data_IF_867798462481
#
_entry.id   IF_867798462481
#
_cell.length_a   1.000
_cell.length_b   1.000
_cell.length_c   1.000
_cell.angle_alpha   90.00
_cell.angle_beta   90.00
_cell.angle_gamma   90.00
#
_symmetry.space_group_name_H-M   'P 1'
#
loop_
_entity.id
_entity.type
_entity.pdbx_description
1 polymer ?
#
# COMPACT_ATOMS: atom_id res chain seq x y z
N UNK A 1 -13.52 28.62 7.14
CA UNK A 1 -12.54 28.26 7.85
C UNK A 1 -12.28 26.64 8.33
N UNK A 2 -11.01 26.11 8.06
CA UNK A 2 -10.86 24.78 8.32
C UNK A 2 -11.06 24.74 9.65
N UNK A 3 -11.63 24.20 10.67
CA UNK A 3 -11.73 23.79 11.71
C UNK A 3 -10.13 23.63 12.62
N UNK A 4 -9.06 24.31 12.92
CA UNK A 4 -7.79 23.70 13.65
C UNK A 4 -7.73 22.22 13.60
N UNK A 5 -8.03 21.47 13.10
CA UNK A 5 -7.13 20.13 12.82
C UNK A 5 -6.23 20.06 14.00
N UNK A 6 -5.89 18.81 14.97
CA UNK A 6 -4.94 18.49 15.63
C UNK A 6 -3.90 17.97 14.00
N UNK A 7 -4.06 17.39 13.60
CA UNK A 7 -3.26 16.54 12.59
C UNK A 7 -3.03 17.50 11.21
N UNK A 8 -2.26 17.63 10.28
CA UNK A 8 -1.96 18.01 8.95
C UNK A 8 -2.50 16.95 7.95
N UNK A 9 -3.55 17.06 7.80
CA UNK A 9 -4.55 15.93 6.88
C UNK A 9 -3.81 16.19 5.62
N UNK A 10 -3.79 17.44 4.86
CA UNK A 10 -3.25 18.10 3.55
C UNK A 10 -2.03 17.45 3.40
N UNK A 11 -1.06 17.56 4.03
CA UNK A 11 0.49 17.22 4.14
C UNK A 11 0.09 15.25 3.58
N UNK A 12 -0.32 14.45 4.89
CA UNK A 12 -1.01 13.21 4.32
C UNK A 12 -1.40 12.77 3.14
N UNK A 13 -2.44 13.99 2.73
CA UNK A 13 -3.00 13.60 1.61
C UNK A 13 -1.84 13.80 0.15
N UNK A 14 -0.83 14.65 0.14
CA UNK A 14 0.33 15.09 -0.74
C UNK A 14 0.83 13.85 -0.63
N UNK A 15 1.44 13.15 0.46
CA UNK A 15 2.14 12.45 0.37
C UNK A 15 1.66 11.03 -0.24
N UNK A 16 0.56 10.57 0.25
CA UNK A 16 -0.27 9.79 -0.33
C UNK A 16 -0.02 9.67 -2.06
N UNK A 17 -0.57 10.87 -2.45
CA UNK A 17 -0.68 11.17 -4.16
C UNK A 17 0.81 10.43 -4.73
N UNK A 18 1.84 11.38 -3.96
CA UNK A 18 3.14 11.17 -4.51
C UNK A 18 3.58 9.70 -4.52
N UNK A 19 2.75 8.60 -3.23
CA UNK A 19 2.91 7.57 -3.03
C UNK A 19 2.36 6.53 -4.15
N UNK A 20 1.68 7.03 -4.54
CA UNK A 20 0.54 6.41 -5.74
C UNK A 20 1.31 6.43 -6.65
N UNK A 21 2.05 7.93 -7.09
CA UNK A 21 2.81 7.91 -8.23
C UNK A 21 3.98 6.64 -8.21
N UNK A 22 4.52 6.45 -7.14
CA UNK A 22 5.84 6.07 -6.38
C UNK A 22 5.43 3.90 -7.06
N UNK A 23 3.92 3.94 -6.53
CA UNK A 23 3.59 2.47 -6.71
C UNK A 23 3.25 2.51 -8.43
N UNK A 24 2.65 3.09 -9.41
CA UNK A 24 2.34 2.81 -10.70
C UNK A 24 3.94 2.90 -11.25
N UNK A 25 5.21 3.63 -10.96
CA UNK A 25 6.59 3.23 -11.35
C UNK A 25 7.07 2.20 -11.09
N UNK A 26 6.66 1.21 -9.59
CA UNK A 26 6.92 0.10 -9.32
C UNK A 26 6.32 -1.08 -10.53
N UNK A 27 5.30 -0.62 -10.72
CA UNK A 27 4.56 -1.09 -12.00
C UNK A 27 5.18 -1.22 -13.55
N UNK A 28 5.75 -0.33 -13.62
CA UNK A 28 5.81 0.11 -15.40
C UNK A 28 6.66 -0.55 -15.93
N UNK A 29 7.57 -1.40 -14.86
CA UNK A 29 9.02 -2.28 -15.62
C UNK A 29 10.14 -1.36 -15.25
N UNK A 30 11.17 -1.82 -16.23
CA UNK A 30 12.80 -0.85 -15.92
C UNK A 30 12.69 0.30 -16.46
N UNK A 31 12.64 0.98 -15.45
CA UNK A 31 13.24 3.05 -15.64
C UNK A 31 14.22 3.37 -16.73
N UNK A 32 15.35 2.50 -15.89
CA UNK A 32 16.85 2.84 -16.12
C UNK A 32 17.40 1.76 -16.51
N UNK A 33 18.29 1.67 -17.26
CA UNK A 33 19.55 0.57 -17.45
C UNK A 33 20.41 0.40 -15.81
N UNK A 34 20.85 1.52 -15.14
CA UNK A 34 21.26 1.78 -13.90
C UNK A 34 21.19 0.87 -13.04
N UNK A 35 21.51 0.14 -12.48
CA UNK A 35 20.94 -0.77 -11.36
C UNK A 35 20.81 -0.28 -10.42
N UNK A 36 21.41 0.59 -9.66
CA UNK A 36 21.77 1.20 -8.10
C UNK A 36 20.22 2.25 -8.27
N UNK A 37 20.37 2.55 -9.48
CA UNK A 37 19.05 3.75 -9.36
C UNK A 37 18.00 2.87 -9.38
N UNK A 38 17.81 1.76 -10.47
CA UNK A 38 16.53 1.02 -10.15
C UNK A 38 15.97 0.33 -8.96
N UNK A 39 16.84 -0.04 -8.37
CA UNK A 39 17.07 -0.83 -7.01
C UNK A 39 16.39 0.32 -6.13
N UNK A 40 17.03 1.36 -5.92
CA UNK A 40 16.38 2.35 -5.58
C UNK A 40 15.09 2.83 -5.56
N UNK A 41 14.75 3.05 -6.77
CA UNK A 41 13.47 3.32 -7.29
C UNK A 41 12.27 2.25 -6.55
N UNK A 42 12.50 1.01 -6.70
CA UNK A 42 11.61 0.15 -7.28
C UNK A 42 11.50 -0.60 -5.57
N UNK A 43 12.88 -0.59 -5.26
CA UNK A 43 12.67 -1.46 -3.92
C UNK A 43 12.90 -0.73 -2.55
N UNK A 44 13.47 0.44 -2.56
CA UNK A 44 13.39 1.15 -1.50
C UNK A 44 12.38 2.15 -1.62
N UNK A 45 12.23 3.39 -2.18
CA UNK A 45 11.10 4.30 -2.50
C UNK A 45 9.43 3.69 -2.74
N UNK A 46 9.73 2.74 -3.68
CA UNK A 46 8.34 1.98 -3.84
C UNK A 46 7.61 1.30 -2.82
N UNK A 47 8.59 0.72 -2.27
CA UNK A 47 8.24 -0.57 -0.79
C UNK A 47 8.01 0.51 0.27
N UNK A 48 8.08 1.78 0.46
CA UNK A 48 7.30 2.51 0.96
C UNK A 48 5.97 2.58 1.19
N UNK A 49 5.26 2.89 -0.36
CA UNK A 49 3.92 3.71 -0.24
C UNK A 49 2.93 2.50 0.43
N UNK A 50 3.03 1.32 0.34
CA UNK A 50 1.56 0.73 0.95
C UNK A 50 2.21 0.61 2.19
N UNK A 51 3.05 0.05 2.91
CA UNK A 51 2.89 0.67 4.45
C UNK A 51 2.85 2.18 4.78
N UNK A 52 3.16 3.32 4.24
CA UNK A 52 2.43 4.44 4.61
C UNK A 52 1.02 4.72 4.40
N UNK A 53 0.37 3.66 3.19
CA UNK A 53 -1.25 4.15 3.76
C UNK A 53 -1.45 3.30 4.43
N UNK A 54 -1.10 1.75 5.05
CA UNK A 54 -1.27 1.01 6.35
C UNK A 54 -1.22 1.68 7.68
N UNK A 55 0.05 2.44 7.52
CA UNK A 55 0.41 3.04 8.70
C UNK A 55 -1.33 4.75 9.15
N UNK A 56 -1.36 4.66 8.04
CA UNK A 56 -1.76 6.01 8.01
C UNK A 56 -3.46 5.73 7.95
N UNK A 57 -3.76 4.80 7.57
CA UNK A 57 -5.29 3.83 8.05
C UNK A 57 -5.18 3.40 9.13
N UNK A 58 -4.71 2.83 9.75
CA UNK A 58 -4.80 2.39 10.75
C UNK A 58 -4.58 3.28 12.19
N UNK A 59 -4.04 4.55 11.74
CA UNK A 59 -3.87 5.61 12.88
C UNK A 59 -5.46 6.54 12.95
N UNK A 60 -5.48 6.76 11.66
CA UNK A 60 -7.35 7.00 11.55
C UNK A 60 -8.09 5.84 12.14
N UNK A 61 -8.03 5.37 12.64
CA UNK A 61 -8.92 3.83 12.43
C UNK A 61 -9.29 3.76 13.78
N UNK A 62 -8.16 3.93 14.56
CA UNK A 62 -7.66 3.74 16.03
C UNK A 62 -9.03 4.71 16.61
N UNK A 63 -8.84 5.90 16.21
CA UNK A 63 -9.81 6.46 16.80
C UNK A 63 -11.27 6.08 16.27
N UNK A 64 -11.57 5.65 15.36
CA UNK A 64 -12.61 4.64 15.31
C UNK A 64 -13.48 3.97 16.00
N UNK A 65 -12.25 3.28 16.25
CA UNK A 65 -12.68 1.99 16.76
C UNK A 65 -13.40 2.11 18.34
N UNK A 66 -13.63 2.99 18.76
CA UNK A 66 -14.77 3.74 19.97
C UNK A 66 -16.20 3.83 19.69
N UNK A 67 -16.02 3.82 18.16
CA UNK A 67 -17.56 3.78 17.54
C UNK A 67 -17.19 2.60 16.62
N UNK A 68 -18.12 1.75 17.24
CA UNK A 68 -18.67 0.33 16.04
C UNK A 68 -19.58 0.61 15.40
N UNK A 69 -20.34 1.99 14.85
CA UNK A 69 -21.17 2.18 13.56
C UNK A 69 -20.12 2.67 12.69
N UNK A 70 -19.44 3.52 12.89
CA UNK A 70 -18.42 4.22 12.12
C UNK A 70 -17.06 3.33 11.33
N UNK A 71 -16.99 2.33 12.35
CA UNK A 71 -15.51 1.07 12.27
C UNK A 71 -16.68 0.47 11.26
N UNK A 72 -17.83 -0.09 11.29
CA UNK A 72 -18.45 -0.72 10.53
C UNK A 72 -18.87 -0.02 8.87
N UNK A 73 -19.23 1.18 9.24
CA UNK A 73 -19.25 1.73 7.68
C UNK A 73 -17.94 1.94 7.06
N UNK A 74 -17.09 2.34 7.74
CA UNK A 74 -15.61 2.12 6.94
C UNK A 74 -15.09 0.92 6.47
N UNK A 75 -14.95 -0.01 7.26
CA UNK A 75 -15.02 -1.53 6.59
C UNK A 75 -16.18 -1.85 5.38
N UNK A 76 -17.00 -1.52 5.69
CA UNK A 76 -18.60 -1.93 4.78
C UNK A 76 -17.95 -0.89 3.17
N UNK A 77 -17.51 0.40 3.15
CA UNK A 77 -16.29 1.10 2.33
C UNK A 77 -15.46 0.48 1.55
N UNK A 78 -14.79 -0.32 2.64
CA UNK A 78 -13.64 -0.58 1.58
C UNK A 78 -14.04 -2.01 1.08
N UNK A 79 -14.36 -2.73 1.82
CA UNK A 79 -15.07 -4.18 1.01
C UNK A 79 -16.02 -3.80 -0.34
N UNK A 80 -16.81 -2.88 -0.21
CA UNK A 80 -17.47 -2.92 -1.61
C UNK A 80 -16.70 -1.77 -2.23
N UNK A 81 -15.74 -1.23 -2.32
CA UNK A 81 -14.58 -0.11 -2.79
C UNK A 81 -13.53 -2.11 -3.93
N UNK A 82 -13.31 -2.68 -2.94
CA UNK A 82 -12.68 -3.77 -3.56
C UNK A 82 -13.15 -4.74 -4.30
N UNK A 83 -14.42 -4.85 -3.81
CA UNK A 83 -15.05 -5.94 -4.36
C UNK A 83 -15.24 -5.39 -6.12
N UNK A 84 -16.04 -4.24 -5.99
CA UNK A 84 -16.21 -2.96 -7.34
C UNK A 84 -14.77 -3.31 -8.35
N UNK A 85 -13.84 -3.11 -6.92
CA UNK A 85 -12.74 -3.24 -8.02
C UNK A 85 -12.05 -4.61 -9.18
N UNK A 86 -12.44 -6.02 -7.90
CA UNK A 86 -12.04 -7.24 -8.17
C UNK A 86 -12.79 -7.41 -9.35
N UNK A 87 -14.25 -6.81 -9.45
CA UNK A 87 -15.26 -7.21 -10.58
C UNK A 87 -14.17 -6.54 -11.78
N UNK A 88 -13.97 -5.22 -11.87
CA UNK A 88 -13.12 -4.49 -12.91
C UNK A 88 -12.09 -5.47 -13.37
N UNK A 89 -11.89 -6.25 -12.26
CA UNK A 89 -10.13 -6.83 -12.63
C UNK A 89 -10.34 -8.65 -13.14
N UNK A 90 -11.54 -8.73 -13.36
CA UNK A 90 -11.94 -10.36 -13.81
C UNK A 90 -11.58 -10.58 -14.95
N UNK A 91 -11.53 -9.79 -16.22
CA UNK A 91 -10.23 -10.37 -17.36
C UNK A 91 -9.46 -10.37 -17.27
N UNK A 92 -8.59 -9.66 -16.20
CA UNK A 92 -7.23 -9.74 -15.83
C UNK A 92 -6.97 -11.04 -15.43
N UNK A 93 -7.84 -11.06 -14.36
CA UNK A 93 -7.89 -12.76 -13.42
C UNK A 93 -7.59 -13.91 -14.59
N UNK A 94 -8.56 -13.57 -15.77
CA UNK A 94 -9.09 -14.51 -16.41
C UNK A 94 -7.64 -15.01 -17.49
N UNK A 95 -7.26 -13.85 -17.58
CA UNK A 95 -6.04 -13.79 -18.56
C UNK A 95 -4.93 -14.31 -17.97
N UNK A 96 -4.78 -14.17 -16.63
CA UNK A 96 -3.44 -14.57 -15.77
C UNK A 96 -3.62 -16.05 -15.25
N UNK A 97 -4.80 -16.56 -15.05
CA UNK A 97 -5.16 -17.94 -14.86
C UNK A 97 -5.05 -18.73 -15.51
N UNK A 98 -5.31 -18.37 -17.07
CA UNK A 98 -5.36 -19.10 -18.40
C UNK A 98 -3.63 -19.25 -18.99
N UNK A 99 -2.74 -18.26 -18.33
CA UNK A 99 -1.31 -18.27 -18.34
C UNK A 99 -0.75 -19.03 -17.76
N UNK A 100 -1.10 -19.50 -16.44
CA UNK A 100 -0.84 -20.71 -15.76
C UNK A 100 -0.89 -22.49 -16.46
N UNK A 101 -1.51 -22.82 -17.50
CA UNK A 101 -1.70 -23.86 -18.06
C UNK A 101 -2.65 -24.46 -16.67
N UNK A 102 -3.81 -23.96 -16.20
CA UNK A 102 -4.48 -24.63 -15.46
C UNK A 102 -5.84 -25.15 -16.05
N UNK A 103 -6.31 -26.11 -15.67
CA UNK A 103 -7.86 -26.19 -16.29
C UNK A 103 -8.85 -25.34 -16.53
N UNK A 104 -9.65 -25.25 -16.89
CA UNK A 104 -10.69 -24.04 -16.60
C UNK A 104 -11.72 -24.04 -15.65
N UNK A 105 -12.30 -25.41 -15.39
CA UNK A 105 -12.69 -25.52 -13.99
C UNK A 105 -12.42 -25.21 -12.96
N UNK A 106 -11.13 -25.08 -12.57
CA UNK A 106 -10.47 -24.69 -11.68
C UNK A 106 -10.61 -22.75 -11.46
N UNK A 107 -11.25 -22.07 -12.33
CA UNK A 107 -11.17 -20.57 -12.47
C UNK A 107 -11.93 -20.24 -11.37
N UNK A 108 -13.01 -20.71 -10.74
CA UNK A 108 -13.79 -20.12 -9.55
C UNK A 108 -13.21 -20.07 -7.94
N UNK A 109 -12.10 -21.41 -8.42
CA UNK A 109 -11.42 -21.49 -6.76
C UNK A 109 -10.20 -20.06 -6.75
N UNK A 110 -9.69 -20.77 -8.38
CA UNK A 110 -8.69 -19.41 -7.87
C UNK A 110 -9.33 -17.78 -8.21
N UNK A 111 -10.06 -17.75 -8.27
CA UNK A 111 -11.33 -16.75 -8.23
C UNK A 111 -11.08 -16.49 -6.46
N UNK A 112 -11.78 -17.26 -5.94
CA UNK A 112 -11.35 -17.28 -4.39
C UNK A 112 -10.54 -16.80 -3.86
N UNK A 113 -9.20 -17.40 -4.19
CA UNK A 113 -8.02 -17.75 -3.47
C UNK A 113 -7.94 -16.01 -3.82
N UNK A 114 -7.94 -15.44 -4.93
CA UNK A 114 -7.71 -14.15 -5.44
C UNK A 114 -8.23 -13.34 -4.61
N UNK A 115 -9.43 -13.40 -4.69
CA UNK A 115 -10.64 -12.53 -3.85
C UNK A 115 -10.19 -12.75 -1.99
N UNK A 116 -9.73 -13.71 -1.73
CA UNK A 116 -9.43 -13.28 0.33
C UNK A 116 -7.75 -13.75 0.30
N UNK A 117 -6.93 -13.62 -0.34
CA UNK A 117 -5.83 -13.80 -0.36
C UNK A 117 -4.93 -13.03 -0.91
N UNK A 118 -4.57 -13.28 -2.91
CA UNK A 118 -3.63 -12.74 -3.73
C UNK A 118 -3.96 -11.04 -4.08
N UNK A 119 -5.42 -10.85 -4.01
CA UNK A 119 -6.14 -10.14 -5.09
C UNK A 119 -6.41 -9.72 -6.51
N UNK A 120 -7.21 -9.58 -7.04
CA UNK A 120 -8.18 -10.07 -8.11
C UNK A 120 -6.51 -9.71 -9.40
N UNK A 121 -5.76 -8.46 -9.09
CA UNK A 121 -4.84 -8.25 -9.60
C UNK A 121 -3.37 -7.77 -9.06
N UNK A 122 -2.20 -7.55 -9.66
CA UNK A 122 -1.34 -7.48 -8.49
C UNK A 122 -0.76 -6.38 -7.48
N UNK A 123 -1.92 -5.08 -7.43
CA UNK A 123 -1.97 -4.15 -7.15
C UNK A 123 -2.67 -4.42 -5.94
N UNK A 124 -4.02 -5.48 -5.87
CA UNK A 124 -5.52 -5.67 -4.95
C UNK A 124 -4.57 -6.41 -3.38
N UNK A 125 -3.81 -6.97 -4.03
CA UNK A 125 -3.53 -7.67 -2.95
C UNK A 125 -3.53 -7.54 -0.94
N UNK A 126 -2.96 -6.15 -1.13
CA UNK A 126 -2.84 -5.38 0.41
C UNK A 126 -4.56 -4.91 1.46
N UNK A 127 -5.68 -4.97 0.12
CA UNK A 127 -6.92 -4.48 0.68
C UNK A 127 -7.53 -5.84 1.50
N UNK A 128 -7.37 -6.98 0.76
CA UNK A 128 -7.55 -8.57 1.67
C UNK A 128 -6.42 -8.75 3.24
N UNK A 129 -4.83 -8.54 2.62
CA UNK A 129 -4.23 -8.65 3.81
C UNK A 129 -4.21 -7.53 4.64
N UNK A 130 -4.62 -6.26 4.96
CA UNK A 130 -5.06 -5.04 5.62
C UNK A 130 -6.28 -5.64 6.18
N UNK A 131 -7.55 -6.02 6.03
CA UNK A 131 -8.76 -7.04 6.48
C UNK A 131 -8.43 -7.75 7.27
N UNK A 132 -7.95 -8.86 6.69
CA UNK A 132 -7.20 -10.31 7.81
C UNK A 132 -6.02 -9.44 9.04
N UNK A 133 -5.18 -8.71 8.33
CA UNK A 133 -4.27 -8.11 9.56
C UNK A 133 -5.03 -7.27 10.30
N UNK A 134 -5.92 -6.68 10.33
CA UNK A 134 -7.05 -5.34 11.22
C UNK A 134 -7.64 -6.24 12.22
N UNK A 135 -8.01 -7.60 12.01
CA UNK A 135 -8.58 -8.39 12.46
C UNK A 135 -7.54 -9.31 13.57
N UNK A 136 -6.63 -9.55 13.29
CA UNK A 136 -5.59 -10.49 13.40
C UNK A 136 -5.29 -9.34 15.31
N UNK A 137 -4.72 -7.84 14.29
CA UNK A 137 -4.02 -6.94 15.80
C UNK A 137 -5.27 -6.59 16.40
N UNK A 138 -6.72 -6.36 16.15
CA UNK A 138 -7.90 -6.23 17.23
C UNK A 138 -8.05 -7.62 18.52
N UNK A 139 -7.76 -8.30 17.78
CA UNK A 139 -7.54 -9.75 18.60
C UNK A 139 -6.40 -9.58 19.42
N UNK A 140 -5.42 -9.49 18.78
CA UNK A 140 -4.29 -9.70 19.88
C UNK A 140 -4.26 -8.58 20.70
N UNK A 141 -4.30 -7.23 20.59
CA UNK A 141 -4.62 -5.89 21.59
C UNK A 141 -5.69 -6.47 22.61
N UNK A 142 -6.81 -7.21 22.09
CA UNK A 142 -8.27 -7.37 23.29
C UNK A 142 -7.69 -8.53 24.68
N UNK A 143 -7.01 -9.38 23.59
CA UNK A 143 -6.29 -10.27 24.21
C UNK A 143 -4.91 -10.54 25.11
N UNK A 144 -4.14 -9.59 24.71
CA UNK A 144 -2.96 -9.95 24.95
C UNK A 144 -2.18 -8.40 25.27
N UNK A 145 -2.48 -7.21 25.24
CA UNK A 145 -2.40 -5.75 25.36
C UNK A 145 -1.18 -5.43 24.25
N UNK A 146 -0.95 -3.91 24.24
CA UNK A 146 -0.30 -3.28 23.14
C UNK A 146 1.21 -4.22 23.19
N UNK A 147 1.56 -4.74 24.55
CA UNK A 147 3.15 -4.84 24.18
C UNK A 147 3.12 -6.07 23.67
N UNK A 148 2.87 -7.00 23.69
CA UNK A 148 2.60 -8.58 23.58
C UNK A 148 2.25 -8.27 21.58
N UNK A 149 1.25 -7.56 21.66
CA UNK A 149 0.92 -7.36 20.10
C UNK A 149 2.05 -7.30 19.37
N UNK A 150 2.87 -6.19 19.86
CA UNK A 150 3.61 -5.44 19.33
C UNK A 150 5.24 -6.53 19.02
N UNK A 151 5.13 -7.83 20.17
CA UNK A 151 6.50 -8.50 19.84
C UNK A 151 6.08 -9.74 18.93
N UNK A 152 4.93 -9.80 18.89
CA UNK A 152 4.03 -10.87 17.76
C UNK A 152 3.94 -10.50 16.59
N UNK A 153 4.03 -9.22 16.02
CA UNK A 153 3.57 -8.65 15.33
C UNK A 153 4.94 -8.49 14.67
N UNK A 154 5.78 -8.19 15.14
CA UNK A 154 7.57 -8.19 14.52
C UNK A 154 8.04 -9.22 14.46
N UNK A 155 7.95 -10.76 15.35
CA UNK A 155 7.97 -11.96 15.07
C UNK A 155 7.55 -12.30 14.02
N UNK A 156 6.11 -12.06 13.62
CA UNK A 156 5.37 -12.69 12.46
C UNK A 156 6.14 -11.78 10.96
N UNK A 157 6.85 -10.69 10.81
CA UNK A 157 7.18 -9.65 10.20
C UNK A 157 8.69 -10.23 9.85
N UNK A 158 9.32 -10.68 10.61
CA UNK A 158 10.88 -11.03 10.86
C UNK A 158 10.38 -12.74 9.72
N UNK A 159 9.04 -13.88 10.47
CA UNK A 159 9.23 -14.21 9.14
C UNK A 159 9.16 -13.86 7.57
N UNK A 160 8.62 -12.81 7.59
CA UNK A 160 8.71 -12.54 5.87
C UNK A 160 10.49 -12.11 5.73
N UNK A 161 11.13 -11.84 6.98
CA UNK A 161 12.39 -11.20 6.34
C UNK A 161 13.46 -12.27 5.69
N UNK A 162 12.63 -13.24 6.01
CA UNK A 162 13.83 -14.31 5.17
C UNK A 162 14.31 -14.36 3.95
N UNK A 163 12.39 -13.77 3.34
CA UNK A 163 12.82 -13.84 1.80
C UNK A 163 13.73 -12.63 1.45
N UNK A 164 13.72 -11.61 1.72
CA UNK A 164 14.63 -10.31 1.39
C UNK A 164 15.87 -10.95 1.85
N UNK A 165 16.52 -11.42 2.82
CA UNK A 165 17.91 -11.98 3.32
C UNK A 165 18.15 -13.44 3.08
N UNK A 166 16.95 -13.82 2.15
CA UNK A 166 16.98 -15.61 1.47
C UNK A 166 18.61 -15.88 0.94
N UNK A 167 19.31 -14.99 0.34
CA UNK A 167 20.70 -14.84 -0.29
C UNK A 167 21.87 -15.18 1.10
N UNK A 168 21.61 -14.90 2.10
CA UNK A 168 22.46 -14.37 3.47
C UNK A 168 21.91 -16.01 3.72
N UNK A 169 21.01 -16.24 4.04
CA UNK A 169 20.60 -17.58 4.65
C UNK A 169 20.64 -18.80 3.96
N UNK A 170 22.17 -18.81 2.85
CA UNK A 170 22.29 -20.03 2.31
C UNK A 170 22.01 -21.17 3.00
N UNK A 171 21.67 -22.44 2.84
CA UNK A 171 21.82 -24.14 3.23
C UNK A 171 21.51 -24.23 4.50
N UNK A 172 20.66 -22.61 5.18
CA UNK A 172 20.11 -22.96 6.67
C UNK A 172 18.33 -23.95 6.55
N UNK A 173 18.69 -24.44 7.75
CA UNK A 173 17.24 -24.88 7.67
C UNK A 173 15.91 -24.09 7.97
N UNK A 174 16.35 -22.71 7.90
CA UNK A 174 15.43 -21.91 7.61
C UNK A 174 14.77 -21.21 7.04
N UNK A 175 15.79 -21.26 5.93
CA UNK A 175 15.83 -21.01 4.66
C UNK A 175 14.57 -22.24 4.09
N UNK A 176 15.19 -23.42 3.96
CA UNK A 176 14.38 -24.87 3.83
C UNK A 176 12.83 -24.28 3.97
N UNK A 177 12.55 -24.59 5.75
CA UNK A 177 11.14 -24.22 6.20
C UNK A 177 10.37 -22.87 5.14
N UNK A 178 11.20 -21.77 4.74
CA UNK A 178 10.59 -20.39 4.04
C UNK A 178 10.31 -21.24 2.83
N UNK A 179 11.04 -22.26 2.34
CA UNK A 179 10.74 -22.12 1.31
C UNK A 179 9.78 -23.19 0.92
N UNK A 180 9.41 -24.34 1.98
CA UNK A 180 8.32 -24.91 2.45
C UNK A 180 7.00 -24.67 1.95
N UNK A 181 7.01 -22.64 3.48
CA UNK A 181 5.60 -22.14 3.33
C UNK A 181 5.54 -21.86 1.96
N UNK A 182 6.57 -20.79 1.07
CA UNK A 182 6.42 -20.45 0.03
C UNK A 182 6.04 -21.07 -1.18
N UNK A 183 6.32 -22.22 -1.15
CA UNK A 183 5.57 -23.23 -2.50
C UNK A 183 4.64 -23.53 -2.11
N UNK A 184 3.39 -23.84 -0.59
CA UNK A 184 2.33 -23.78 0.13
C UNK A 184 1.40 -22.64 -0.07
N UNK A 185 2.18 -21.33 -0.14
CA UNK A 185 1.69 -20.31 -0.04
C UNK A 185 1.95 -18.75 -0.65
N UNK A 186 2.82 -19.07 -1.81
CA UNK A 186 3.08 -18.48 -2.89
C UNK A 186 4.20 -17.09 -1.86
N UNK A 187 3.64 -16.64 -0.96
CA UNK A 187 4.13 -15.16 -0.63
C UNK A 187 3.89 -14.96 1.11
N UNK A 188 4.71 -14.37 1.58
CA UNK A 188 4.79 -14.14 3.36
C UNK A 188 4.14 -12.45 2.89
N UNK A 189 3.87 -11.86 1.88
CA UNK A 189 3.29 -10.53 1.76
C UNK A 189 1.76 -10.59 1.68
N UNK A 190 1.06 -10.53 3.11
CA UNK A 190 -0.17 -11.49 3.15
C UNK A 190 -0.41 -10.60 4.43
N UNK A 191 -1.43 -10.97 5.33
CA UNK A 191 -2.20 -10.17 6.09
C UNK A 191 -2.08 -10.94 7.50
N UNK A 192 -1.02 -11.87 7.66
CA UNK A 192 -0.60 -12.86 8.72
C UNK A 192 1.08 -12.02 8.74
N UNK A 193 1.75 -11.88 7.78
CA UNK A 193 3.09 -11.70 8.12
C UNK A 193 3.50 -10.38 7.59
N UNK A 194 3.04 -9.61 6.74
CA UNK A 194 3.40 -8.35 6.67
C UNK A 194 2.48 -7.04 7.11
N UNK A 195 1.16 -7.46 7.08
CA UNK A 195 0.24 -5.74 7.47
C UNK A 195 0.55 -5.76 8.82
N UNK A 196 0.15 -6.70 9.62
CA UNK A 196 0.42 -6.70 11.17
C UNK A 196 0.93 -5.30 12.15
N UNK A 197 2.38 -5.71 11.51
CA UNK A 197 3.21 -4.67 11.78
C UNK A 197 2.63 -3.23 11.71
N UNK A 198 2.65 -2.86 10.52
CA UNK A 198 2.51 -1.55 10.49
C UNK A 198 0.82 -0.81 11.11
N UNK A 199 -0.09 -1.81 10.82
CA UNK A 199 -1.72 -1.78 11.68
C UNK A 199 -1.36 -1.25 13.24
N UNK A 200 -0.08 -2.20 13.78
CA UNK A 200 0.27 -1.88 14.88
C UNK A 200 0.84 -0.74 15.12
N UNK A 201 1.94 -0.02 14.59
CA UNK A 201 2.51 1.15 14.40
C UNK A 201 1.42 2.36 14.44
N UNK A 202 0.59 1.93 13.43
CA UNK A 202 -0.41 2.90 13.38
C UNK A 202 -0.99 3.03 14.54
N UNK A 203 -1.60 2.19 15.21
CA UNK A 203 -2.48 2.11 16.42
C UNK A 203 -1.49 2.72 17.91
N UNK A 204 0.02 2.08 17.54
CA UNK A 204 1.27 2.32 18.48
C UNK A 204 1.05 4.63 18.73
N UNK A 205 1.39 4.61 17.28
CA UNK A 205 1.27 6.16 16.50
C UNK A 205 0.37 6.77 17.77
N UNK A 206 -0.97 6.53 17.16
CA UNK A 206 -2.42 6.77 17.95
C UNK A 206 -2.13 7.00 19.24
N UNK A 207 -1.73 5.90 19.77
CA UNK A 207 -2.09 6.06 21.60
C UNK A 207 -0.56 7.06 22.05
N UNK A 208 0.12 6.88 21.73
CA UNK A 208 1.42 7.34 21.97
C UNK A 208 2.21 8.99 21.19
N UNK A 209 0.66 9.48 20.42
CA UNK A 209 0.91 10.74 19.65
C UNK A 209 1.60 11.75 19.94
N UNK A 210 1.06 12.28 21.48
CA UNK A 210 1.82 13.45 22.57
C UNK A 210 2.57 13.06 23.35
N UNK A 211 3.47 12.11 23.07
CA UNK A 211 4.93 11.29 23.97
C UNK A 211 5.72 12.20 23.56
N UNK A 212 6.63 12.20 24.21
CA UNK A 212 8.03 13.10 24.04
C UNK A 212 8.79 12.31 22.93
N UNK A 213 8.49 11.01 22.93
CA UNK A 213 9.64 10.28 21.68
C UNK A 213 8.73 10.60 20.87
N UNK A 214 7.39 10.58 20.39
CA UNK A 214 6.79 11.20 18.97
C UNK A 214 6.76 12.87 18.58
N UNK A 215 7.13 13.67 19.69
CA UNK A 215 7.13 14.98 19.36
C UNK A 215 8.49 15.57 19.09
N UNK A 216 9.52 15.17 19.99
CA UNK A 216 10.55 15.71 19.59
C UNK A 216 11.60 15.77 19.07
N UNK A 217 12.57 15.63 18.33
CA UNK A 217 13.65 15.49 17.31
C UNK A 217 12.94 14.58 16.29
N UNK A 218 11.68 14.84 15.81
CA UNK A 218 10.93 14.48 14.32
C UNK A 218 11.61 14.04 13.59
N UNK A 219 12.56 14.96 12.84
CA UNK A 219 12.67 14.86 11.42
C UNK A 219 14.47 14.14 11.29
N UNK A 220 14.92 14.30 12.52
CA UNK A 220 16.39 13.89 12.82
C UNK A 220 16.12 11.86 13.42
N UNK A 221 14.85 11.74 14.01
CA UNK A 221 14.48 10.03 13.83
C UNK A 221 14.06 9.70 12.42
N UNK A 222 13.68 10.83 11.90
CA UNK A 222 13.61 9.89 10.06
C UNK A 222 14.18 10.00 9.48
N UNK A 223 15.16 10.92 9.50
CA UNK A 223 16.69 10.89 8.89
C UNK A 223 17.30 9.81 9.02
N UNK A 224 17.59 9.64 10.03
CA UNK A 224 18.91 8.88 10.85
C UNK A 224 17.71 6.99 10.58
N UNK A 225 16.62 6.89 10.97
CA UNK A 225 15.83 5.59 9.88
C UNK A 225 15.70 5.69 8.76
N UNK A 226 15.46 6.67 7.69
CA UNK A 226 16.33 6.35 6.55
C UNK A 226 17.73 5.95 6.35
N UNK A 227 18.15 6.89 6.70
CA UNK A 227 19.65 6.50 6.11
C UNK A 227 19.89 4.87 6.61
N UNK A 228 19.49 4.63 7.82
CA UNK A 228 19.49 2.77 7.70
C UNK A 228 18.57 2.27 6.82
N UNK A 229 17.82 2.61 6.75
CA UNK A 229 17.29 2.20 5.30
C UNK A 229 17.89 2.40 4.11
N UNK A 230 18.60 2.98 3.70
CA UNK A 230 19.63 2.80 2.57
C UNK A 230 20.47 2.06 2.88
N UNK A 231 21.30 2.12 4.44
CA UNK A 231 22.47 1.34 4.73
C UNK A 231 21.75 -0.43 3.89
N UNK A 232 20.66 -0.48 4.47
CA UNK A 232 19.87 -2.04 4.77
C UNK A 232 19.88 -1.99 3.08
N UNK A 233 19.49 -1.21 2.54
CA UNK A 233 19.25 -1.10 0.71
C UNK A 233 20.39 -1.47 0.24
N UNK A 234 21.69 -1.15 0.86
CA UNK A 234 23.04 -1.39 -0.25
C UNK A 234 23.17 -2.46 0.35
N UNK A 235 23.25 -3.08 1.53
CA UNK A 235 23.33 -4.73 2.05
C UNK A 235 22.56 -5.59 0.84
N UNK A 236 21.00 -5.48 0.97
CA UNK A 236 20.32 -6.57 0.18
C UNK A 236 20.73 -6.11 -1.37
N UNK A 237 21.09 -5.26 -1.89
CA UNK A 237 21.31 -4.93 -3.55
C UNK A 237 22.75 -5.74 -3.92
N UNK A 238 23.86 -5.72 -2.70
CA UNK A 238 24.78 -6.46 -2.92
C UNK A 238 24.66 -8.34 -2.94
N UNK A 239 23.98 -8.47 -2.27
CA UNK A 239 23.28 -10.09 -2.21
C UNK A 239 22.03 -10.25 -2.42
N UNK A 240 20.91 -10.05 -3.13
CA UNK A 240 19.59 -10.00 -3.79
C UNK A 240 18.52 -11.77 -3.69
N UNK A 241 18.00 -11.50 -2.50
CA UNK A 241 17.59 -12.91 -2.19
C UNK A 241 15.74 -12.90 -2.80
N UNK A 242 15.29 -14.17 -2.83
CA UNK A 242 13.43 -14.05 -3.22
C UNK A 242 12.96 -13.03 -3.79
N UNK A 243 12.89 -12.25 -2.76
CA UNK A 243 12.21 -10.75 -3.44
C UNK A 243 12.50 -9.87 -2.11
N UNK A 244 12.10 -8.44 -2.46
CA UNK A 244 12.29 -7.67 -2.01
C UNK A 244 10.85 -6.56 -1.02
N UNK A 245 10.44 -7.53 -0.65
CA UNK A 245 8.89 -6.94 -0.31
C UNK A 245 9.32 -6.17 1.51
N UNK A 246 10.43 -7.56 2.20
CA UNK A 246 10.26 -7.15 3.74
C UNK A 246 12.03 -6.36 3.36
N UNK A 247 11.96 -5.33 4.53
CA UNK A 247 13.30 -4.40 5.22
C UNK A 247 12.45 -4.55 6.46
N UNK A 248 13.78 -4.37 7.26
CA UNK A 248 13.51 -4.62 8.42
C UNK A 248 13.49 -3.17 9.34
N UNK A 249 13.89 -2.31 8.69
CA UNK A 249 13.85 -0.89 8.90
C UNK A 249 12.42 -0.20 8.49
N UNK A 250 11.56 -0.54 7.78
CA UNK A 250 10.55 -0.10 6.74
C UNK A 250 9.30 0.07 7.71
N UNK A 251 9.21 -0.65 8.89
CA UNK A 251 8.03 -0.28 10.05
C UNK A 251 8.62 1.03 10.26
N UNK A 252 10.05 1.33 10.84
CA UNK A 252 10.21 2.48 11.85
C UNK A 252 10.10 3.68 11.00
N UNK A 253 11.12 3.77 9.64
CA UNK A 253 11.05 4.53 8.41
C UNK A 253 9.22 5.25 8.60
N UNK A 254 8.16 4.06 8.08
CA UNK A 254 7.09 4.08 8.12
C UNK A 254 6.26 5.22 9.13
N UNK A 255 6.52 4.48 10.21
CA UNK A 255 5.86 5.43 11.33
C UNK A 255 6.48 6.77 11.67
N UNK A 256 7.94 7.05 11.58
CA UNK A 256 8.25 8.49 11.95
C UNK A 256 7.98 9.54 10.60
N UNK A 257 8.36 8.85 9.15
CA UNK A 257 7.09 9.74 8.23
C UNK A 257 5.63 10.15 8.39
N UNK A 258 5.17 9.13 8.62
CA UNK A 258 3.68 9.67 9.22
C UNK A 258 3.82 10.51 9.94
N UNK A 259 4.20 10.62 11.39
CA UNK A 259 4.47 11.27 12.48
C UNK A 259 4.82 12.40 11.96
N UNK A 260 6.00 12.65 11.14
CA UNK A 260 5.96 14.18 10.77
C UNK A 260 5.29 14.66 9.80
N UNK A 261 4.80 13.89 8.80
CA UNK A 261 4.04 14.31 8.42
C UNK A 261 2.19 14.95 9.17
N UNK A 262 2.15 14.14 9.95
CA UNK A 262 0.49 14.33 10.90
C UNK A 262 1.15 15.87 12.03
N UNK A 263 2.74 16.19 12.30
CA UNK A 263 2.92 17.26 12.98
C UNK A 263 3.70 18.43 12.17
N UNK A 264 3.62 18.63 10.72
CA UNK A 264 4.62 19.91 10.07
C UNK A 264 3.48 20.73 10.03
N UNK A 265 3.91 22.09 10.05
CA UNK A 265 2.81 22.90 9.91
C UNK A 265 2.99 23.25 7.91
N UNK A 266 3.65 22.63 7.23
CA UNK A 266 3.51 22.46 6.06
C UNK A 266 2.28 22.10 5.35
N UNK A 267 1.88 22.72 4.47
CA UNK A 267 0.11 23.13 3.95
C UNK A 267 -0.90 23.00 4.63
N UNK A 268 -0.69 23.03 5.86
CA UNK A 268 -1.87 22.67 6.90
C UNK A 268 -2.80 23.82 6.41
N UNK A 269 -2.66 24.67 5.72
CA UNK A 269 -3.67 25.69 5.64
C UNK A 269 -4.87 25.71 4.26
N UNK A 270 -3.88 24.26 3.41
CA UNK A 270 -4.17 24.37 2.38
C UNK A 270 -5.35 22.87 2.44
N UNK A 271 -6.66 23.18 1.80
CA UNK A 271 -7.28 21.92 1.52
C UNK A 271 -7.14 21.05 0.30
N UNK A 272 -6.21 19.88 0.67
CA UNK A 272 -5.34 18.97 -0.44
C UNK A 272 -6.36 17.66 -0.77
N UNK A 273 -7.58 17.99 0.49
CA UNK A 273 -8.73 16.19 -0.25
C UNK A 273 -8.78 15.75 -1.47
N UNK A 274 -8.54 16.90 -2.56
CA UNK A 274 -8.75 16.32 -3.93
C UNK A 274 -7.44 15.39 -4.39
N UNK A 275 -6.15 15.48 -3.62
CA UNK A 275 -5.42 14.88 -3.59
C UNK A 275 -5.64 13.41 -3.37
N UNK A 276 -5.68 13.28 -2.12
CA UNK A 276 -6.25 11.59 -1.39
C UNK A 276 -7.36 10.93 -2.52
N UNK A 277 -8.21 11.85 -3.19
CA UNK A 277 -9.20 11.20 -4.12
C UNK A 277 -8.41 10.70 -5.49
N UNK A 278 -7.38 11.60 -5.61
CA UNK A 278 -6.64 11.22 -6.86
C UNK A 278 -5.54 10.23 -6.55
N UNK A 279 -5.24 10.53 -5.47
CA UNK A 279 -3.93 9.07 -5.00
C UNK A 279 -5.27 7.69 -4.94
N UNK A 280 -6.08 8.05 -4.89
CA UNK A 280 -7.09 6.47 -4.75
C UNK A 280 -7.43 6.04 -6.10
N UNK A 281 -7.49 7.25 -6.93
CA UNK A 281 -8.01 6.91 -8.77
C UNK A 281 -6.65 6.42 -9.48
N UNK A 282 -5.58 6.88 -8.91
CA UNK A 282 -4.41 6.88 -9.51
C UNK A 282 -3.98 4.77 -9.22
N UNK A 283 -4.18 4.74 -7.89
CA UNK A 283 -3.66 3.56 -7.29
C UNK A 283 -4.98 2.35 -7.59
N UNK A 284 -5.87 2.74 -7.58
CA UNK A 284 -6.90 1.62 -8.37
C UNK A 284 -6.97 1.31 -9.84
N UNK A 285 -6.60 2.29 -10.96
CA UNK A 285 -6.82 2.31 -11.96
C UNK A 285 -5.87 2.26 -13.22
N UNK A 286 -4.15 2.41 -12.52
CA UNK A 286 -3.11 2.17 -13.18
C UNK A 286 -2.89 0.84 -13.61
N UNK A 287 -2.77 0.23 -13.20
CA UNK A 287 -2.95 -1.33 -13.78
C UNK A 287 -3.29 -1.46 -15.17
N UNK A 288 -4.53 -0.96 -15.62
CA UNK A 288 -5.66 -0.83 -16.72
C UNK A 288 -4.62 -0.28 -17.95
N UNK A 289 -4.23 0.95 -17.53
CA UNK A 289 -3.49 1.39 -18.03
C UNK A 289 -1.64 1.07 -18.98
N UNK A 290 -1.31 0.22 -17.94
CA UNK A 290 0.34 -0.44 -17.81
C UNK A 290 -0.13 -1.40 -18.34
N UNK A 291 -1.16 -2.45 -18.37
CA UNK A 291 -1.13 -3.61 -19.59
C UNK A 291 -2.03 -3.11 -20.79
N UNK A 292 -2.73 -2.04 -21.07
CA UNK A 292 -2.78 -1.07 -22.23
C UNK A 292 -1.39 -1.12 -23.19
N UNK A 293 -0.69 -0.29 -21.78
CA UNK A 293 0.54 0.21 -22.80
C UNK A 293 1.31 -0.79 -22.80
N UNK A 294 1.83 -2.11 -22.23
CA UNK A 294 2.70 -3.31 -21.98
C UNK A 294 1.90 -3.98 -23.64
N UNK A 295 0.47 -4.11 -23.81
CA UNK A 295 -0.22 -5.26 -25.38
C UNK A 295 0.21 -3.92 -26.22
N UNK A 296 -0.13 -2.77 -26.47
CA UNK A 296 -0.39 -1.94 -27.13
C UNK A 296 1.23 -1.57 -28.07
N UNK A 297 2.33 -1.75 -26.61
CA UNK A 297 3.35 -1.24 -27.27
C UNK A 297 4.40 -2.45 -27.48
N UNK A 298 3.95 -3.70 -27.21
CA UNK A 298 4.23 -5.06 -27.83
C UNK A 298 5.53 -5.07 -28.39
N UNK A 299 4.93 -4.90 -30.00
CA UNK A 299 5.56 -4.66 -30.93
C UNK A 299 6.58 -3.50 -31.29
N UNK A 300 6.83 -2.24 -30.42
CA UNK A 300 7.21 -1.57 -31.38
C UNK A 300 9.22 -2.00 -30.52
N UNK A 301 9.99 -1.64 -31.14
CA UNK A 301 11.56 -1.91 -31.06
C UNK A 301 12.37 -0.89 -30.14
N UNK A 302 11.88 -0.93 -29.05
CA UNK A 302 12.28 -0.19 -27.79
C UNK A 302 13.21 -0.51 -26.76
N UNK A 303 14.03 -0.48 -26.24
CA UNK A 303 14.89 -1.07 -25.36
C UNK A 303 14.12 -1.00 -24.10
N UNK A 304 14.47 -2.32 -22.92
CA UNK A 304 13.85 -2.75 -22.24
C UNK A 304 13.44 -1.16 -21.19
N UNK A 305 14.50 -0.28 -20.81
CA UNK A 305 13.99 0.74 -20.05
C UNK A 305 13.28 1.73 -20.82
N UNK A 306 13.26 1.96 -22.25
CA UNK A 306 12.52 3.30 -22.80
C UNK A 306 11.02 2.56 -22.73
N UNK A 307 10.74 0.45 -22.65
CA UNK A 307 9.77 0.51 -22.81
C UNK A 307 8.91 0.90 -21.18
N UNK A 308 9.45 0.59 -20.01
CA UNK A 308 9.22 1.03 -19.09
C UNK A 308 8.64 2.54 -18.63
N UNK A 309 9.78 3.45 -19.08
CA UNK A 309 9.39 4.65 -19.14
C UNK A 309 8.04 4.68 -19.91
N UNK A 310 7.67 4.63 -20.95
CA UNK A 310 6.55 4.67 -21.93
C UNK A 310 5.29 4.51 -20.96
N UNK A 311 5.80 3.01 -20.63
CA UNK A 311 4.58 2.42 -19.77
C UNK A 311 4.43 3.18 -18.47
N UNK A 312 5.03 3.64 -17.79
CA UNK A 312 4.82 5.21 -16.65
C UNK A 312 4.20 5.89 -16.70
N UNK A 313 5.16 6.74 -17.96
CA UNK A 313 4.01 8.01 -18.27
C UNK A 313 2.50 7.79 -19.25
N UNK A 314 2.21 6.84 -19.54
CA UNK A 314 0.82 6.04 -20.18
C UNK A 314 -0.46 6.12 -18.67
N UNK A 315 0.49 4.96 -18.00
CA UNK A 315 -0.54 4.76 -16.83
C UNK A 315 -0.44 6.22 -15.81
N UNK A 316 0.56 7.21 -15.72
CA UNK A 316 0.54 8.36 -15.13
C UNK A 316 -0.33 9.18 -15.88
N UNK A 317 -0.42 9.52 -17.09
CA UNK A 317 -1.19 10.27 -17.59
C UNK A 317 -2.71 9.66 -17.60
N UNK A 318 -3.10 8.19 -18.01
CA UNK A 318 -4.25 8.14 -18.16
C UNK A 318 -4.88 7.67 -16.88
N UNK A 319 -4.31 6.99 -15.31
CA UNK A 319 -4.61 7.26 -14.30
C UNK A 319 -4.96 8.68 -13.36
N UNK A 320 -4.40 9.80 -14.04
CA UNK A 320 -4.79 10.97 -14.13
C UNK A 320 -5.91 11.31 -14.69
N UNK A 321 -6.23 11.45 -15.53
CA UNK A 321 -7.22 11.71 -16.79
C UNK A 321 -8.47 10.73 -15.78
N UNK A 322 -8.12 9.75 -15.71
CA UNK A 322 -9.24 8.94 -14.80
C UNK A 322 -10.02 9.43 -13.92
N UNK A 323 -8.69 10.04 -12.75
CA UNK A 323 -9.41 10.26 -11.90
C UNK A 323 -10.06 11.42 -11.94
N UNK A 324 -9.43 12.67 -12.80
CA UNK A 324 -10.08 14.13 -12.89
C UNK A 324 -11.32 13.83 -13.70
N UNK A 325 -11.80 13.06 -14.44
CA UNK A 325 -13.24 12.04 -14.52
C UNK A 325 -14.04 12.02 -13.48
N UNK A 326 -13.56 11.25 -12.53
CA UNK A 326 -14.16 10.73 -11.73
C UNK A 326 -14.38 11.62 -10.31
N UNK A 327 -13.20 12.83 -10.27
CA UNK A 327 -13.61 14.05 -9.73
C UNK A 327 -14.69 15.08 -9.86
N UNK A 328 -14.26 15.26 -11.20
CA UNK A 328 -15.84 16.26 -12.00
C UNK A 328 -17.24 15.64 -12.12
N UNK A 329 -17.33 13.97 -11.67
CA UNK A 329 -18.38 13.30 -12.03
C UNK A 329 -19.02 13.41 -10.44
N UNK A 330 -18.30 13.24 -9.49
CA UNK A 330 -18.31 13.44 -7.74
C UNK A 330 -19.36 14.59 -7.71
N UNK A 331 -18.32 15.87 -7.90
CA UNK A 331 -18.65 16.85 -7.77
C UNK A 331 -20.11 17.40 -8.47
N UNK A 332 -20.31 17.11 -10.09
CA UNK A 332 -21.25 17.05 -10.63
C UNK A 332 -22.84 16.84 -9.60
N UNK A 333 -22.71 15.59 -9.15
CA UNK A 333 -23.59 14.52 -8.35
C UNK A 333 -24.42 15.33 -7.36
N UNK A 334 -22.90 15.78 -6.63
CA UNK A 334 -23.58 16.51 -5.24
C UNK A 334 -23.80 17.87 -5.50
N UNK A 335 -23.84 18.69 -7.03
CA UNK A 335 -24.42 19.88 -7.12
C UNK A 335 -26.24 19.83 -6.96
N UNK A 336 -25.97 18.67 -7.91
CA UNK A 336 -26.93 17.88 -8.36
C UNK A 336 -28.43 17.91 -7.36
N UNK A 337 -27.88 16.83 -6.70
CA UNK A 337 -28.58 16.67 -4.52
C UNK A 337 -28.79 17.97 -3.91
N UNK A 338 -27.35 18.93 -4.10
CA UNK A 338 -28.16 19.95 -3.26
C UNK A 338 -29.39 21.32 -4.04
N UNK A 339 -29.35 20.86 -5.50
CA UNK A 339 -30.23 21.76 -6.25
C UNK A 339 -32.23 21.19 -5.70
N UNK A 340 -31.78 19.56 -6.11
CA UNK A 340 -32.80 18.53 -5.34
C UNK A 340 -33.83 18.87 -4.32
N UNK A 341 -32.94 19.11 -3.21
CA UNK A 341 -33.07 19.42 -1.80
C UNK A 341 -33.48 20.85 -1.44
N UNK A 342 -32.78 21.91 -2.33
CA UNK A 342 -33.37 22.96 -1.99
C UNK A 342 -34.82 23.51 -2.94
N UNK A 343 -35.29 22.47 -3.59
CA UNK A 343 -36.48 22.58 -4.91
C UNK A 343 -37.55 22.08 -3.50
N UNK A 344 -37.01 21.02 -2.59
CA UNK A 344 -38.06 20.60 -2.10
C UNK A 344 -38.71 21.44 -0.42
N UNK A 345 -37.29 22.06 -0.36
CA UNK A 345 -37.40 22.93 0.47
C UNK A 345 -38.30 24.46 0.94
N UNK A 346 -38.98 24.95 -0.54
CA UNK A 346 -39.55 25.77 -1.24
C UNK A 346 -41.30 25.10 -1.13
#
# INVERSE_FOLDING_TARGET
>A
MKKNSLYNTSTISLVQYLFAIAVILVHSGRLTSYEPVHFALKSILGRMAVPFFIVCASFFLKQSLRDSRKMKAYLIKIIKTYLFWSCVYLPYAWLFFSSLNLPAYLFPAGVLIALVYLGMCYQLWYIPAFLLGLLLVNQLVKRLGMLWTGLITLLLYCWGLIETYSAYLDTTSLLKGYQLYSNLFFTARNGLFYTPIFIFMGYYLYDHFHSQNFRVHRWQKLAVAFGFLCIEGVVIFQHEGMDKNFFFLLPFVTVYLVNACLRTSFLKTYDLQYLKQMSMALYFSHPIFIEWARYGFSNLPLSYPDRGKLMFVVALLGSHLFGLVMLSYHNWQKERKNRSSNKEGL
#
